data_IF_661378767238
#
_entry.id   IF_661378767238
#
_cell.length_a   1.000
_cell.length_b   1.000
_cell.length_c   1.000
_cell.angle_alpha   90.00
_cell.angle_beta   90.00
_cell.angle_gamma   90.00
#
_symmetry.space_group_name_H-M   'P 1'
#
loop_
_entity.id
_entity.type
_entity.pdbx_description
1 polymer ?
#
# COMPACT_ATOMS: atom_id res chain seq x y z
N UNK A 1 34.77 -1.00 4.76
CA UNK A 1 34.90 0.26 3.87
C UNK A 1 33.77 0.48 2.83
N UNK A 2 32.64 1.11 3.29
CA UNK A 2 31.57 0.90 2.22
C UNK A 2 31.46 1.10 1.03
N UNK A 3 30.71 0.40 0.14
CA UNK A 3 31.21 0.66 -1.64
C UNK A 3 29.55 1.97 -1.44
N UNK A 4 29.70 2.81 -1.51
CA UNK A 4 28.68 3.75 -2.07
C UNK A 4 29.11 4.26 -3.38
N UNK A 5 27.90 4.39 -4.29
CA UNK A 5 28.39 4.31 -5.68
C UNK A 5 28.88 6.25 -6.18
N UNK A 6 29.82 6.36 -6.50
CA UNK A 6 30.45 7.91 -6.46
C UNK A 6 29.21 8.68 -7.37
N UNK A 7 28.54 8.29 -8.36
CA UNK A 7 27.28 9.09 -9.16
C UNK A 7 26.37 8.58 -8.92
N UNK A 8 25.21 8.73 -8.40
CA UNK A 8 24.13 8.44 -8.30
C UNK A 8 23.17 9.36 -9.23
N UNK A 9 22.37 9.26 -10.22
CA UNK A 9 21.17 10.21 -10.79
C UNK A 9 19.93 9.37 -11.22
N UNK A 10 18.59 10.36 -10.58
CA UNK A 10 17.75 9.59 -10.74
C UNK A 10 17.39 9.71 -12.64
N UNK A 11 16.40 8.68 -12.62
CA UNK A 11 16.18 8.71 -14.24
C UNK A 11 15.04 8.19 -13.68
N UNK A 12 13.73 8.65 -14.52
CA UNK A 12 12.38 8.54 -14.66
C UNK A 12 11.96 6.75 -15.12
N UNK A 13 11.66 5.89 -13.98
CA UNK A 13 11.43 4.73 -14.23
C UNK A 13 10.00 5.01 -15.11
N UNK A 14 10.39 4.44 -16.48
CA UNK A 14 8.68 4.25 -17.46
C UNK A 14 8.02 3.38 -16.78
N UNK A 15 7.59 3.39 -15.93
CA UNK A 15 6.27 1.98 -15.81
C UNK A 15 5.64 2.32 -17.30
N UNK A 16 5.34 0.68 -17.41
CA UNK A 16 4.23 0.80 -18.31
C UNK A 16 3.11 1.46 -18.84
N UNK A 17 2.12 2.08 -19.55
CA UNK A 17 0.64 2.05 -19.68
C UNK A 17 -0.12 1.28 -18.75
N UNK A 18 -0.86 1.78 -17.42
CA UNK A 18 -1.97 0.75 -17.46
C UNK A 18 -3.15 0.44 -18.31
N UNK A 19 -3.48 -0.71 -18.14
CA UNK A 19 -4.39 -1.08 -19.02
C UNK A 19 -6.10 -0.01 -18.28
N UNK A 20 -6.81 -0.31 -19.04
CA UNK A 20 -8.30 0.68 -18.71
C UNK A 20 -8.48 -0.66 -17.52
N UNK A 21 -9.12 -0.01 -16.53
CA UNK A 21 -9.79 0.08 -15.00
C UNK A 21 -10.62 -0.73 -16.05
N UNK A 22 -11.20 -2.48 -15.56
CA UNK A 22 -12.59 -3.32 -15.92
C UNK A 22 -13.45 -3.23 -14.96
N UNK A 23 -13.64 -2.17 -13.78
CA UNK A 23 -14.53 -2.74 -12.81
C UNK A 23 -14.65 -1.37 -12.35
N UNK A 24 -16.12 -1.04 -11.81
CA UNK A 24 -15.94 0.35 -11.97
C UNK A 24 -15.61 0.67 -10.55
N UNK A 25 -15.31 1.83 -9.53
CA UNK A 25 -14.70 2.17 -8.66
C UNK A 25 -15.67 1.79 -7.04
N UNK A 26 -16.94 1.79 -7.13
CA UNK A 26 -18.04 1.55 -6.13
C UNK A 26 -18.11 0.44 -6.34
N UNK A 27 -18.21 -0.49 -7.27
CA UNK A 27 -18.00 -2.22 -7.10
C UNK A 27 -16.70 -2.89 -5.93
N UNK A 28 -15.70 -2.09 -6.74
CA UNK A 28 -14.61 -3.08 -6.20
C UNK A 28 -14.24 -2.11 -4.47
N UNK A 29 -14.91 -1.15 -3.99
CA UNK A 29 -14.78 -0.68 -3.15
C UNK A 29 -15.80 -1.43 -1.97
N UNK A 30 -16.84 -1.36 -2.24
CA UNK A 30 -17.79 -2.42 -1.44
C UNK A 30 -17.25 -3.57 -1.26
N UNK A 31 -16.84 -4.70 -2.24
CA UNK A 31 -16.16 -5.79 -2.03
C UNK A 31 -14.87 -5.89 -1.24
N UNK A 32 -13.93 -4.18 -0.84
CA UNK A 32 -13.07 -4.82 -0.14
C UNK A 32 -14.14 -3.97 1.63
N UNK A 33 -15.00 -3.99 1.60
CA UNK A 33 -15.71 -3.61 2.82
C UNK A 33 -15.41 -2.33 3.24
N UNK A 34 -15.55 -0.93 1.72
CA UNK A 34 -15.88 0.50 1.85
C UNK A 34 -17.39 0.67 1.16
N UNK A 35 -17.83 0.33 2.34
CA UNK A 35 -19.90 0.98 1.86
C UNK A 35 -20.00 2.19 1.98
N UNK A 36 -18.64 2.88 2.67
CA UNK A 36 -18.73 4.70 2.95
C UNK A 36 -17.91 5.11 1.99
N UNK A 37 -18.03 5.83 1.08
CA UNK A 37 -16.86 6.34 0.08
C UNK A 37 -16.49 7.69 0.57
N UNK A 38 -16.79 7.97 1.98
CA UNK A 38 -15.48 8.75 2.97
C UNK A 38 -14.43 8.66 3.50
N UNK A 39 -14.71 6.98 3.66
CA UNK A 39 -13.22 6.58 4.28
C UNK A 39 -11.90 6.05 3.45
N UNK A 40 -11.37 6.71 3.80
CA UNK A 40 -10.20 6.80 2.90
C UNK A 40 -9.78 5.61 2.94
N UNK A 41 -8.69 5.23 1.70
CA UNK A 41 -8.24 3.35 1.12
C UNK A 41 -7.23 4.09 1.05
N UNK A 42 -6.00 3.21 1.66
CA UNK A 42 -4.24 2.83 1.43
C UNK A 42 -4.28 1.86 0.95
N UNK A 43 -3.35 1.47 -0.65
CA UNK A 43 -3.40 0.79 -1.14
C UNK A 43 -1.92 0.37 -1.56
N UNK A 44 -1.46 -0.63 -1.09
CA UNK A 44 0.45 -0.62 -0.99
C UNK A 44 0.67 -2.35 -1.96
N UNK A 45 0.65 -2.11 -3.58
CA UNK A 45 1.18 -3.20 -4.29
C UNK A 45 2.43 -3.44 -4.26
N UNK A 46 2.63 -4.89 -4.30
CA UNK A 46 4.37 -5.05 -4.35
C UNK A 46 4.78 -6.61 -3.64
N UNK A 47 5.70 -7.10 -3.89
CA UNK A 47 5.95 -8.78 -3.64
C UNK A 47 6.26 -8.20 -2.23
N UNK A 48 5.72 -9.08 -1.34
CA UNK A 48 6.05 -9.14 0.29
C UNK A 48 6.79 -9.77 0.56
N UNK A 49 7.99 -8.97 1.00
CA UNK A 49 9.25 -9.31 1.06
C UNK A 49 9.80 -8.10 1.98
N UNK A 50 10.63 -8.16 3.07
CA UNK A 50 11.29 -7.20 4.20
C UNK A 50 11.62 -5.84 3.40
N UNK A 51 12.25 -6.19 2.78
CA UNK A 51 12.97 -4.85 1.76
C UNK A 51 11.60 -4.06 1.02
N UNK A 52 10.34 -4.29 1.55
CA UNK A 52 9.35 -3.42 0.86
C UNK A 52 8.53 -2.34 2.13
N UNK A 53 9.16 -2.57 3.21
CA UNK A 53 9.09 -1.69 4.41
C UNK A 53 7.42 -1.79 4.83
N UNK A 54 6.63 -2.68 4.98
CA UNK A 54 5.42 -2.97 5.22
C UNK A 54 5.12 -3.07 6.87
N UNK A 55 6.39 -3.70 7.52
CA UNK A 55 6.31 -2.93 9.02
C UNK A 55 6.15 -1.77 9.19
N UNK A 56 6.43 -0.33 8.76
CA UNK A 56 6.04 0.93 9.05
C UNK A 56 4.67 1.23 8.52
N UNK A 57 4.50 0.59 7.40
CA UNK A 57 3.10 0.69 7.33
C UNK A 57 2.41 0.72 8.21
N UNK A 58 2.13 -0.75 8.77
CA UNK A 58 1.46 -1.43 9.52
C UNK A 58 1.87 -0.44 11.14
N UNK A 59 2.75 0.01 11.62
CA UNK A 59 2.94 0.88 12.54
C UNK A 59 1.94 2.00 12.51
N UNK A 60 2.34 2.72 10.79
CA UNK A 60 1.27 4.41 10.70
C UNK A 60 -0.04 4.00 11.19
N UNK A 61 -0.48 2.33 10.74
CA UNK A 61 -2.08 1.90 10.99
C UNK A 61 -2.52 1.91 12.07
N UNK A 62 -1.66 1.48 12.95
CA UNK A 62 -1.47 1.16 14.64
C UNK A 62 -1.97 3.09 15.09
N UNK A 63 -1.16 3.77 14.69
CA UNK A 63 -0.96 5.36 15.06
C UNK A 63 -3.12 5.60 14.73
N UNK A 64 -3.39 5.44 13.35
CA UNK A 64 -4.42 5.88 12.88
C UNK A 64 -5.49 5.48 13.73
N UNK A 65 -5.56 4.28 13.98
CA UNK A 65 -6.70 3.40 14.75
C UNK A 65 -6.82 4.15 15.83
N UNK A 66 -5.77 4.50 16.62
CA UNK A 66 -5.43 4.84 18.12
C UNK A 66 -6.01 6.76 17.90
N UNK A 67 -5.79 7.02 17.21
CA UNK A 67 -6.23 8.73 17.06
C UNK A 67 -7.79 9.15 16.42
N UNK A 68 -8.85 9.64 17.79
CA UNK A 68 -9.84 9.68 17.49
C UNK A 68 -10.42 10.53 16.19
N UNK A 69 -9.47 11.48 15.83
CA UNK A 69 -9.76 12.40 14.93
C UNK A 69 -9.72 12.12 13.41
N UNK A 70 -8.89 10.47 13.21
CA UNK A 70 -9.23 10.19 12.04
C UNK A 70 -10.59 8.82 12.21
N UNK A 71 -10.79 9.41 12.55
CA UNK A 71 -12.25 8.16 12.31
C UNK A 71 -13.16 8.74 11.72
N UNK A 72 -13.48 7.64 10.55
CA UNK A 72 -13.52 6.65 10.57
C UNK A 72 -11.42 5.96 9.90
N UNK A 73 -10.74 5.33 10.16
CA UNK A 73 -9.31 5.23 10.49
C UNK A 73 -9.15 4.46 8.53
N UNK A 74 -8.72 5.31 8.12
CA UNK A 74 -8.05 4.95 6.79
C UNK A 74 -8.31 3.05 6.84
N UNK A 75 -8.58 2.62 5.79
CA UNK A 75 -8.71 0.94 5.59
C UNK A 75 -7.64 0.81 4.69
N UNK A 76 -5.98 0.32 5.10
CA UNK A 76 -5.52 -0.69 4.25
C UNK A 76 -5.09 -1.82 3.43
N UNK A 77 -5.10 -1.59 2.13
CA UNK A 77 -5.36 -3.12 1.41
C UNK A 77 -3.72 -3.66 1.08
N UNK A 78 -3.31 -4.44 1.17
CA UNK A 78 -1.83 -4.78 0.75
C UNK A 78 -2.41 -6.07 0.02
N UNK A 79 -1.59 -5.91 -1.49
CA UNK A 79 -2.00 -7.15 -2.82
C UNK A 79 -0.45 -6.99 -3.06
N UNK A 80 -0.20 -8.20 -3.52
CA UNK A 80 0.79 -8.95 -3.55
C UNK A 80 1.38 -10.03 -3.02
N UNK A 81 2.26 -10.78 -3.27
CA UNK A 81 2.63 -12.19 -3.30
C UNK A 81 4.22 -12.42 -2.56
N UNK A 82 4.31 -13.56 -1.83
CA UNK A 82 6.06 -13.58 -1.62
C UNK A 82 6.29 -13.50 -0.10
N UNK A 83 7.27 -14.00 0.48
CA UNK A 83 7.79 -14.86 1.47
C UNK A 83 7.10 -14.07 2.93
N UNK A 84 6.28 -13.21 2.67
CA UNK A 84 5.86 -12.20 4.08
C UNK A 84 4.02 -12.70 3.77
N UNK A 85 3.88 -13.31 3.24
CA UNK A 85 2.10 -13.79 2.86
C UNK A 85 1.74 -14.54 4.33
N UNK A 86 2.17 -15.36 5.08
CA UNK A 86 1.95 -15.78 6.11
C UNK A 86 1.96 -14.65 7.39
N UNK A 87 2.94 -14.14 7.46
CA UNK A 87 2.86 -12.73 8.58
C UNK A 87 1.71 -11.61 8.24
N UNK A 88 1.60 -11.36 7.52
CA UNK A 88 0.45 -10.23 7.08
C UNK A 88 -0.60 -10.73 6.72
N UNK A 89 -1.17 -11.97 6.37
CA UNK A 89 -2.52 -13.01 6.28
C UNK A 89 -3.61 -12.68 7.39
#
# INVERSE_FOLDING_TARGET
FPICARDVRVAPVAAPPLPPAQRPRPVVRRDLGLDDDQRPLVVAVGRLHPQKGYDVLLDAVARWVADPRLRPAPLVAIAGDGPLHEELA
#
